data_IF_614511226138
#
_entry.id   IF_614511226138
#
_cell.length_a   1.000
_cell.length_b   1.000
_cell.length_c   1.000
_cell.angle_alpha   90.00
_cell.angle_beta   90.00
_cell.angle_gamma   90.00
#
_symmetry.space_group_name_H-M   'P 1'
#
loop_
_entity.id
_entity.type
_entity.pdbx_description
1 polymer ?
#
# COMPACT_ATOMS: atom_id res chain seq x y z
N UNK A 1 5.10 13.21 -6.36
CA UNK A 1 4.93 12.48 -6.29
C UNK A 1 3.68 12.13 -6.00
N UNK A 2 2.31 11.67 -6.08
CA UNK A 2 1.16 10.95 -5.13
C UNK A 2 1.23 9.43 -4.98
N UNK A 3 0.98 9.15 -4.01
CA UNK A 3 0.24 7.53 -3.64
C UNK A 3 -0.70 7.23 -3.72
N UNK A 4 -1.35 6.21 -4.35
CA UNK A 4 -3.09 5.87 -4.43
C UNK A 4 -2.75 4.73 -4.75
N UNK A 5 -4.04 4.21 -3.50
CA UNK A 5 -3.97 3.05 -3.25
C UNK A 5 -5.68 2.45 -4.22
N UNK A 6 -5.96 1.31 -4.36
CA UNK A 6 -7.06 0.57 -4.56
C UNK A 6 -7.22 -0.70 -3.84
N UNK A 7 -8.50 -0.74 -3.27
CA UNK A 7 -8.36 -2.33 -2.97
C UNK A 7 -9.87 -2.65 -3.56
N UNK A 8 -9.69 -4.14 -3.90
CA UNK A 8 -10.94 -4.82 -4.27
C UNK A 8 -11.15 -6.49 -4.11
N UNK A 9 -12.29 -6.80 -3.61
CA UNK A 9 -12.13 -8.15 -3.39
C UNK A 9 -11.98 -9.09 -4.46
N UNK A 10 -11.40 -10.39 -4.47
CA UNK A 10 -11.78 -11.63 -5.02
C UNK A 10 -12.89 -12.12 -4.51
N UNK A 11 -12.98 -13.34 -5.35
CA UNK A 11 -14.12 -14.91 -5.06
C UNK A 11 -13.56 -15.49 -4.03
N UNK A 12 -14.28 -15.59 -2.99
CA UNK A 12 -13.60 -16.95 -2.16
C UNK A 12 -13.33 -17.93 -2.84
N UNK A 13 -11.64 -18.29 -2.25
CA UNK A 13 -11.64 -19.58 -2.93
C UNK A 13 -10.97 -19.18 -4.21
N UNK A 14 -10.56 -18.43 -4.32
CA UNK A 14 -9.66 -18.39 -6.03
C UNK A 14 -8.48 -17.08 -5.87
N UNK A 15 -8.46 -17.11 -4.23
CA UNK A 15 -7.13 -16.12 -3.46
C UNK A 15 -5.75 -16.57 -4.51
N UNK A 16 -5.35 -18.24 -4.22
CA UNK A 16 -4.51 -18.51 -4.98
C UNK A 16 -4.23 -18.08 -6.16
N UNK A 17 -5.00 -18.14 -7.36
CA UNK A 17 -4.95 -18.28 -8.28
C UNK A 17 -5.39 -16.88 -8.75
N UNK A 18 -5.76 -16.05 -8.08
CA UNK A 18 -5.65 -14.63 -8.40
C UNK A 18 -4.33 -13.55 -7.81
N UNK A 19 -3.66 -14.41 -6.83
CA UNK A 19 -2.31 -14.10 -6.61
C UNK A 19 -0.89 -14.31 -7.57
N UNK A 20 -1.43 -15.43 -8.60
CA UNK A 20 -0.51 -16.14 -9.31
C UNK A 20 -0.55 -15.13 -10.41
N UNK A 21 -1.77 -14.94 -11.39
CA UNK A 21 -2.19 -14.40 -12.32
C UNK A 21 -1.86 -12.81 -12.07
N UNK A 22 -1.76 -11.84 -10.37
CA UNK A 22 -0.77 -10.77 -10.08
C UNK A 22 0.62 -11.00 -9.88
N UNK A 23 1.31 -11.52 -9.70
CA UNK A 23 2.19 -12.37 -9.68
C UNK A 23 2.74 -11.61 -11.22
N UNK A 24 2.42 -12.17 -11.81
CA UNK A 24 2.63 -12.24 -13.63
C UNK A 24 2.80 -10.67 -14.23
N UNK A 25 1.75 -9.52 -13.56
CA UNK A 25 1.55 -8.07 -14.08
C UNK A 25 2.55 -7.44 -14.70
N UNK A 26 2.55 -7.63 -15.80
CA UNK A 26 2.95 -6.59 -16.46
C UNK A 26 4.17 -5.36 -16.19
N UNK A 27 4.81 -5.04 -16.51
CA UNK A 27 5.08 -3.34 -16.37
C UNK A 27 4.92 -2.81 -17.27
N UNK A 28 3.78 -1.23 -17.24
CA UNK A 28 3.53 -0.81 -18.04
C UNK A 28 4.53 0.08 -18.96
N UNK A 29 4.20 0.62 -20.15
CA UNK A 29 5.30 1.88 -20.21
C UNK A 29 4.97 2.93 -19.11
N UNK A 30 5.96 3.42 -18.26
CA UNK A 30 5.50 4.34 -17.32
C UNK A 30 5.29 6.03 -18.10
N UNK A 31 5.61 6.21 -18.91
CA UNK A 31 5.13 7.25 -19.53
C UNK A 31 3.76 7.55 -20.47
N UNK A 32 3.01 8.11 -19.77
CA UNK A 32 1.14 8.36 -19.83
C UNK A 32 1.45 9.54 -20.75
N UNK A 33 2.36 10.62 -21.12
CA UNK A 33 2.20 11.60 -21.85
C UNK A 33 2.08 12.88 -21.24
N UNK A 34 2.76 14.17 -21.28
CA UNK A 34 2.02 15.37 -20.85
C UNK A 34 2.84 15.42 -19.16
N UNK A 35 3.98 14.52 -19.18
CA UNK A 35 4.36 14.82 -18.06
C UNK A 35 3.61 13.77 -16.87
N UNK A 36 2.66 12.71 -16.81
CA UNK A 36 1.69 11.80 -16.66
C UNK A 36 2.97 10.27 -16.50
N UNK A 37 3.36 10.31 -15.45
CA UNK A 37 3.99 9.24 -15.50
C UNK A 37 3.85 7.91 -13.99
N UNK A 38 3.82 6.76 -14.60
CA UNK A 38 3.18 5.44 -13.41
C UNK A 38 4.89 5.50 -12.70
N UNK A 39 5.36 5.44 -11.68
CA UNK A 39 6.68 5.36 -10.95
C UNK A 39 6.81 4.06 -10.39
N UNK A 40 5.75 3.64 -9.55
CA UNK A 40 5.91 1.74 -9.06
C UNK A 40 4.41 1.79 -8.74
N UNK A 41 4.16 0.44 -8.76
CA UNK A 41 3.29 -0.36 -8.73
C UNK A 41 3.42 -1.31 -7.91
N UNK A 42 2.49 -1.60 -6.36
CA UNK A 42 2.50 -2.96 -5.50
C UNK A 42 1.59 -3.63 -5.28
N UNK A 43 1.47 -4.88 -5.30
CA UNK A 43 0.27 -5.25 -5.25
C UNK A 43 0.77 -6.11 -3.85
N UNK A 44 -0.47 -6.25 -2.87
CA UNK A 44 -0.31 -6.62 -1.46
C UNK A 44 -1.95 -7.75 -1.55
N UNK A 45 -1.90 -8.57 -0.85
CA UNK A 45 -3.22 -9.68 -0.64
C UNK A 45 -3.19 -9.77 0.55
N UNK A 46 -4.52 -9.83 1.38
CA UNK A 46 -5.28 -10.03 2.58
C UNK A 46 -6.53 -10.42 2.17
N UNK A 47 -6.65 -11.74 3.03
CA UNK A 47 -7.50 -12.93 2.78
C UNK A 47 -8.32 -12.76 1.19
N UNK A 48 -9.37 -12.35 1.15
CA UNK A 48 -9.94 -12.19 -0.40
C UNK A 48 -9.55 -10.94 -1.03
N UNK A 49 -9.02 -10.37 -0.73
CA UNK A 49 -8.85 -9.09 -0.78
C UNK A 49 -7.49 -8.35 -0.86
N UNK A 50 -7.64 -7.95 -2.32
CA UNK A 50 -5.99 -7.27 -2.89
C UNK A 50 -6.75 -5.47 -2.86
N UNK A 51 -4.73 -5.37 -2.36
CA UNK A 51 -4.78 -4.05 -2.38
C UNK A 51 -3.42 -3.67 -3.48
N UNK A 52 -3.75 -2.82 -3.94
CA UNK A 52 -3.20 -1.97 -5.20
C UNK A 52 -2.50 -1.16 -4.75
N UNK A 53 -1.20 -0.39 -4.84
CA UNK A 53 -0.78 0.92 -4.24
C UNK A 53 0.34 1.22 -5.45
N UNK A 54 -0.27 2.70 -6.35
CA UNK A 54 0.50 2.93 -6.99
C UNK A 54 0.88 4.09 -6.63
N UNK A 55 2.44 4.41 -7.27
CA UNK A 55 2.83 5.76 -7.02
C UNK A 55 3.10 6.21 -8.39
N UNK A 56 2.58 7.80 -8.53
CA UNK A 56 2.13 8.70 -9.92
C UNK A 56 2.93 9.92 -10.12
N UNK A 57 2.95 10.19 -10.78
CA UNK A 57 3.67 11.95 -11.46
C UNK A 57 2.03 12.29 -12.33
N UNK A 58 1.78 13.21 -11.76
CA UNK A 58 0.75 14.21 -12.78
C UNK A 58 -0.97 12.97 -12.09
N UNK A 59 -2.02 13.60 -13.12
CA UNK A 59 -3.00 13.05 -13.00
C UNK A 59 -3.49 11.54 -12.87
N UNK A 60 -4.03 10.80 -11.44
CA UNK A 60 -3.92 9.57 -11.96
C UNK A 60 -5.06 8.82 -12.83
N UNK A 61 -6.06 9.72 -13.21
CA UNK A 61 -7.52 9.31 -14.10
C UNK A 61 -6.36 9.35 -15.57
N UNK A 62 -5.16 10.07 -15.90
CA UNK A 62 -4.54 10.22 -17.06
C UNK A 62 -3.59 8.26 -17.35
N UNK A 63 -2.86 8.75 -16.54
CA UNK A 63 -2.26 7.33 -16.19
C UNK A 63 -3.01 6.18 -16.03
N UNK A 64 -4.17 5.86 -15.78
CA UNK A 64 -5.20 5.03 -15.14
C UNK A 64 -5.64 4.35 -17.10
N UNK A 65 -5.60 5.33 -17.30
CA UNK A 65 -6.32 5.10 -19.23
C UNK A 65 -5.11 4.92 -20.04
N UNK A 66 -3.90 5.09 -19.75
CA UNK A 66 -2.86 4.78 -20.14
C UNK A 66 -2.65 3.21 -20.32
N UNK A 67 -2.52 3.20 -18.87
CA UNK A 67 -2.64 1.90 -18.29
C UNK A 67 -3.42 0.72 -19.14
N UNK A 68 -4.90 1.27 -19.15
CA UNK A 68 -5.97 0.43 -19.70
C UNK A 68 -5.86 0.30 -20.76
N UNK A 69 -5.22 0.74 -21.61
CA UNK A 69 -4.97 0.49 -23.25
C UNK A 69 -3.53 -0.33 -23.50
N UNK A 70 -2.98 -0.63 -22.80
CA UNK A 70 -1.73 -1.98 -23.05
C UNK A 70 -2.42 -3.00 -23.06
N UNK A 71 -2.09 -3.67 -24.45
CA UNK A 71 -2.44 -5.19 -24.46
C UNK A 71 -2.18 -5.91 -23.56
N UNK A 72 -0.77 -5.82 -22.77
CA UNK A 72 -0.10 -6.78 -22.11
C UNK A 72 -0.94 -6.69 -20.69
N UNK A 73 -1.86 -5.55 -20.27
CA UNK A 73 -2.36 -4.97 -19.15
C UNK A 73 -3.81 -5.51 -19.17
N UNK A 74 -4.27 -5.42 -20.15
CA UNK A 74 -5.75 -5.94 -20.92
C UNK A 74 -5.81 -7.73 -20.34
N UNK A 75 -4.70 -8.12 -21.31
CA UNK A 75 -4.60 -9.45 -21.14
C UNK A 75 -4.79 -10.22 -19.68
N UNK A 76 -3.97 -9.51 -18.83
CA UNK A 76 -3.81 -9.75 -17.20
C UNK A 76 -5.17 -9.70 -16.66
N UNK A 77 -5.90 -8.29 -16.94
CA UNK A 77 -6.83 -8.12 -15.82
C UNK A 77 -8.58 -9.10 -16.74
N UNK A 78 -8.49 -9.20 -18.05
CA UNK A 78 -9.00 -10.40 -18.58
C UNK A 78 -8.89 -11.55 -18.01
N UNK A 79 -7.52 -12.22 -17.82
CA UNK A 79 -7.73 -13.15 -16.40
C UNK A 79 -8.02 -13.59 -15.39
N UNK A 80 -7.59 -11.75 -14.61
CA UNK A 80 -7.61 -11.70 -13.12
C UNK A 80 -9.52 -11.48 -13.33
N UNK A 81 -10.45 -11.23 -14.02
CA UNK A 81 -11.74 -10.66 -14.30
C UNK A 81 -12.31 -12.37 -13.65
N UNK A 82 -12.22 -13.28 -14.21
CA UNK A 82 -13.36 -13.99 -13.46
C UNK A 82 -13.01 -14.54 -12.13
N UNK A 83 -12.10 -13.80 -11.59
CA UNK A 83 -11.86 -14.47 -10.10
C UNK A 83 -12.08 -13.08 -8.93
N UNK A 84 -12.31 -12.09 -9.97
CA UNK A 84 -13.01 -10.59 -9.09
C UNK A 84 -14.41 -11.45 -8.72
N UNK A 85 -14.52 -10.69 -7.42
CA UNK A 85 -15.81 -10.99 -6.67
C UNK A 85 -16.98 -10.08 -7.33
N UNK A 86 -16.89 -9.50 -8.01
CA UNK A 86 -17.17 -8.17 -9.11
C UNK A 86 -16.51 -7.76 -10.28
N UNK A 87 -16.93 -8.88 -11.49
CA UNK A 87 -16.64 -8.77 -12.57
C UNK A 87 -16.35 -7.29 -13.19
N UNK A 88 -15.34 -5.95 -13.74
CA UNK A 88 -15.30 -5.10 -14.62
C UNK A 88 -14.93 -5.42 -15.87
N UNK A 89 -15.25 -4.59 -16.56
CA UNK A 89 -14.36 -4.54 -17.84
C UNK A 89 -13.53 -3.10 -18.27
N UNK A 90 -12.64 -3.12 -18.09
CA UNK A 90 -11.55 -1.62 -17.87
C UNK A 90 -11.36 -1.34 -19.35
N UNK A 91 -12.01 -1.56 -20.82
CA UNK A 91 -12.40 -0.56 -21.46
C UNK A 91 -13.78 0.07 -21.62
N UNK A 92 -14.92 -0.31 -20.48
CA UNK A 92 -15.53 0.39 -20.81
C UNK A 92 -15.78 1.73 -19.90
N UNK A 93 -15.42 2.90 -20.11
CA UNK A 93 -14.88 4.28 -18.99
C UNK A 93 -16.32 4.21 -17.74
N UNK A 94 -17.37 3.87 -18.29
CA UNK A 94 -18.57 3.72 -17.11
C UNK A 94 -18.13 2.61 -15.98
N UNK A 95 -18.03 1.76 -16.51
CA UNK A 95 -17.49 0.34 -15.65
C UNK A 95 -16.05 1.05 -14.92
N UNK A 96 -14.95 1.35 -15.82
CA UNK A 96 -13.82 1.93 -14.98
C UNK A 96 -14.32 2.64 -13.90
N UNK A 97 -14.99 4.35 -14.54
CA UNK A 97 -15.69 5.13 -13.73
C UNK A 97 -16.46 4.61 -11.50
N UNK A 98 -16.93 3.55 -12.09
CA UNK A 98 -17.58 2.86 -11.37
C UNK A 98 -16.96 2.34 -10.24
N UNK A 99 -15.93 1.32 -10.73
CA UNK A 99 -14.45 -0.03 -10.38
C UNK A 99 -13.91 1.59 -9.24
N UNK A 100 -13.52 2.73 -9.71
CA UNK A 100 -12.81 3.60 -8.58
C UNK A 100 -13.40 4.23 -7.73
N UNK A 101 -14.85 4.32 -8.13
CA UNK A 101 -15.88 5.27 -6.92
C UNK A 101 -15.60 4.11 -5.90
N UNK A 102 -15.39 3.08 -6.21
CA UNK A 102 -15.87 1.55 -5.06
C UNK A 102 -14.46 1.19 -4.82
N UNK A 103 -13.40 1.27 -5.22
CA UNK A 103 -11.97 0.72 -5.17
C UNK A 103 -11.05 1.73 -4.48
N UNK A 104 -11.21 2.65 -4.85
CA UNK A 104 -10.39 4.03 -4.16
C UNK A 104 -10.24 4.49 -3.14
N UNK A 105 -8.88 4.00 -2.01
CA UNK A 105 -8.55 4.32 -0.50
C UNK A 105 -8.44 4.97 -0.35
N UNK A 106 -9.00 6.06 0.65
CA UNK A 106 -8.59 7.38 1.12
C UNK A 106 -7.20 7.34 1.69
N UNK A 107 -6.31 8.44 0.73
CA UNK A 107 -4.81 8.83 1.58
C UNK A 107 -4.65 9.56 2.70
N UNK A 108 -4.74 9.30 4.07
CA UNK A 108 -4.97 9.74 4.94
C UNK A 108 -4.18 10.68 5.73
N UNK A 109 -2.93 9.80 5.53
CA UNK A 109 -1.44 10.45 5.30
C UNK A 109 -0.55 10.02 4.97
N UNK A 110 0.80 11.07 4.47
CA UNK A 110 1.83 10.40 3.90
C UNK A 110 3.24 11.32 4.50
N UNK A 111 4.14 10.90 4.65
CA UNK A 111 5.20 11.06 5.08
C UNK A 111 6.34 10.35 4.40
N UNK A 112 7.64 11.54 3.40
CA UNK A 112 8.47 10.16 3.53
C UNK A 112 9.83 11.43 3.96
N UNK A 113 11.17 10.64 4.00
CA UNK A 113 12.18 11.35 4.30
C UNK A 113 12.36 12.09 3.50
N UNK A 114 12.98 13.12 3.40
CA UNK A 114 13.69 14.02 2.69
C UNK A 114 14.96 13.34 2.61
N UNK A 115 15.41 13.23 0.99
CA UNK A 115 16.55 12.99 0.35
C UNK A 115 17.72 13.35 0.51
N UNK A 116 18.90 12.86 1.17
CA UNK A 116 20.12 13.61 1.09
C UNK A 116 20.43 13.41 -0.20
N UNK A 117 20.85 14.36 -0.89
CA UNK A 117 20.95 14.55 -2.32
C UNK A 117 22.29 14.48 -2.20
N UNK A 118 23.37 13.88 -1.48
CA UNK A 118 24.50 13.69 -1.44
C UNK A 118 25.03 12.10 -1.41
N UNK A 119 23.73 11.22 -0.89
CA UNK A 119 23.58 9.75 -1.44
C UNK A 119 22.29 9.20 -2.66
N UNK A 120 22.97 8.37 -3.48
CA UNK A 120 21.99 8.25 -4.01
C UNK A 120 21.37 7.52 -3.61
N UNK A 121 19.90 7.39 -3.97
CA UNK A 121 18.37 6.67 -3.32
C UNK A 121 18.90 5.55 -3.06
N UNK A 122 18.86 4.95 -1.73
CA UNK A 122 19.36 3.36 -1.36
C UNK A 122 18.04 2.09 -1.85
N UNK A 123 18.51 1.02 -2.44
CA UNK A 123 17.17 0.24 -2.53
C UNK A 123 16.22 0.43 -1.44
N UNK A 124 15.02 0.50 -1.44
CA UNK A 124 13.62 0.23 -0.63
C UNK A 124 12.99 -1.10 -0.87
N UNK A 125 12.80 -1.53 0.38
CA UNK A 125 11.52 -2.80 -0.20
C UNK A 125 10.31 -1.50 0.51
N UNK A 126 9.15 -2.48 -0.19
CA UNK A 126 7.81 -2.35 0.40
C UNK A 126 7.76 -3.09 1.05
N UNK A 127 6.80 -2.55 2.44
CA UNK A 127 5.82 -3.30 3.25
C UNK A 127 4.68 -2.75 3.74
N UNK A 128 3.55 -3.82 3.70
CA UNK A 128 1.91 -3.42 3.77
C UNK A 128 1.89 -3.48 5.45
N UNK A 129 1.29 -3.03 6.27
CA UNK A 129 0.80 -3.36 7.33
C UNK A 129 -0.61 -3.15 7.37
N UNK A 130 -1.67 -4.48 7.69
CA UNK A 130 -3.41 -3.94 8.43
C UNK A 130 -3.00 -3.77 9.17
N UNK A 131 -4.14 -2.61 9.67
CA UNK A 131 -4.04 -2.85 11.35
C UNK A 131 -6.36 -3.45 11.48
N UNK A 132 -6.22 -4.47 11.96
CA UNK A 132 -7.41 -5.27 12.91
C UNK A 132 -8.46 -3.98 13.15
N UNK A 133 -9.25 -3.50 12.50
CA UNK A 133 -10.34 -2.15 13.53
C UNK A 133 -11.40 -2.85 13.80
N UNK A 134 -11.68 -2.08 14.71
CA UNK A 134 -13.22 -2.89 15.43
C UNK A 134 -14.37 -1.87 14.09
N UNK A 135 -15.13 -2.66 14.30
CA UNK A 135 -16.16 -2.09 12.78
C UNK A 135 -16.61 -1.20 13.20
N UNK A 136 -16.60 0.22 12.40
CA UNK A 136 -16.93 1.47 12.52
C UNK A 136 -15.86 2.49 13.06
N UNK A 137 -14.70 1.90 13.05
CA UNK A 137 -13.69 2.31 13.92
C UNK A 137 -12.45 2.86 12.67
N UNK A 138 -12.57 2.61 11.53
CA UNK A 138 -11.28 2.99 10.35
C UNK A 138 -11.28 4.73 10.07
N UNK A 139 -12.29 5.36 10.24
CA UNK A 139 -12.02 6.92 10.33
C UNK A 139 -11.60 7.22 11.79
N UNK A 140 -11.33 6.78 13.24
CA UNK A 140 -10.66 6.61 14.22
C UNK A 140 -9.48 6.53 14.28
N UNK A 141 -8.94 5.48 13.82
CA UNK A 141 -7.87 4.44 13.60
C UNK A 141 -6.94 5.37 12.74
N UNK A 142 -7.43 5.90 11.90
CA UNK A 142 -6.86 6.52 10.99
C UNK A 142 -6.20 8.11 10.95
N UNK A 143 -7.02 8.19 11.69
CA UNK A 143 -6.72 10.04 12.35
C UNK A 143 -5.68 9.64 13.69
N UNK A 144 -5.72 8.57 14.77
CA UNK A 144 -4.69 8.32 15.04
C UNK A 144 -3.50 7.92 14.85
N UNK A 145 -3.32 7.44 13.50
CA UNK A 145 -2.12 6.92 12.76
C UNK A 145 -1.51 8.35 11.65
N UNK A 146 -2.33 8.81 11.35
CA UNK A 146 -2.15 10.57 10.82
C UNK A 146 -1.52 11.22 11.65
N UNK A 147 -1.66 11.72 13.28
CA UNK A 147 -1.33 12.38 14.45
C UNK A 147 -0.04 11.26 14.41
N UNK A 148 0.01 10.03 14.95
CA UNK A 148 1.35 9.66 15.07
C UNK A 148 1.85 9.83 14.52
N UNK A 149 2.03 10.58 12.74
CA UNK A 149 3.20 10.47 12.17
C UNK A 149 3.45 11.92 11.88
N UNK A 150 2.70 12.76 12.81
CA UNK A 150 3.13 14.13 13.14
C UNK A 150 4.86 14.43 13.42
N UNK A 151 5.35 13.55 13.96
CA UNK A 151 6.70 13.27 14.32
C UNK A 151 7.48 12.79 12.97
N UNK A 152 8.92 13.69 12.53
CA UNK A 152 9.62 13.56 11.82
C UNK A 152 10.39 11.58 11.72
N UNK A 153 10.47 11.32 10.55
CA UNK A 153 11.20 10.08 10.23
C UNK A 153 12.97 10.54 10.37
N UNK A 154 12.84 9.12 11.45
CA UNK A 154 14.57 9.65 11.80
C UNK A 154 15.33 9.44 10.57
N UNK A 155 16.43 10.50 10.51
CA UNK A 155 17.54 10.73 9.33
C UNK A 155 18.45 10.03 9.19
N UNK A 156 19.31 9.48 8.16
CA UNK A 156 20.79 9.23 8.39
C UNK A 156 21.05 7.83 9.00
N UNK A 157 19.68 6.72 9.25
CA UNK A 157 20.54 5.34 9.32
C UNK A 157 20.58 4.72 8.28
N UNK A 158 21.60 3.63 8.31
CA UNK A 158 21.68 2.36 7.19
C UNK A 158 20.42 1.67 7.05
N UNK A 159 19.52 1.90 8.02
CA UNK A 159 18.44 0.77 7.96
C UNK A 159 17.16 1.67 8.46
N UNK A 160 16.04 1.74 8.32
CA UNK A 160 15.17 2.76 8.75
C UNK A 160 13.98 2.47 7.60
N UNK A 161 12.89 3.50 8.26
CA UNK A 161 11.85 3.85 7.28
C UNK A 161 12.05 4.95 6.51
N UNK A 162 12.14 4.77 5.52
CA UNK A 162 12.24 6.75 4.19
C UNK A 162 10.79 6.54 3.40
N UNK A 163 9.56 5.96 3.69
CA UNK A 163 8.49 6.70 3.75
C UNK A 163 7.54 6.03 4.58
N UNK A 164 6.06 6.45 4.60
CA UNK A 164 5.09 5.67 5.21
C UNK A 164 4.25 6.35 4.81
N UNK A 165 2.94 5.40 4.28
CA UNK A 165 1.37 6.26 3.90
C UNK A 165 0.38 5.54 4.80
N UNK A 166 -0.25 6.00 5.08
CA UNK A 166 -1.90 5.63 5.28
C UNK A 166 -3.09 5.48 4.74
N UNK A 167 -3.79 4.44 4.33
CA UNK A 167 -4.61 4.57 3.18
C UNK A 167 -5.80 4.03 3.80
N UNK A 168 -6.96 3.93 4.31
CA UNK A 168 -8.15 4.06 4.61
C UNK A 168 -9.43 3.57 3.30
N UNK A 169 -9.90 2.64 3.37
CA UNK A 169 -11.64 2.48 2.72
C UNK A 169 -12.45 1.36 3.94
N UNK A 170 -13.78 2.41 4.30
CA UNK A 170 -14.40 1.54 5.20
C UNK A 170 -13.38 1.56 6.56
N UNK A 171 -13.21 -0.07 6.81
CA UNK A 171 -12.19 -0.30 8.09
C UNK A 171 -11.15 -1.01 7.99
N UNK A 172 -11.02 -1.21 6.38
CA UNK A 172 -9.83 -1.73 5.92
C UNK A 172 -8.91 -0.13 6.21
N UNK A 173 -7.92 -0.17 7.14
CA UNK A 173 -6.45 0.79 7.26
C UNK A 173 -5.54 -0.33 7.02
N UNK A 174 -4.48 0.21 6.14
CA UNK A 174 -3.32 -0.27 5.92
C UNK A 174 -2.69 1.21 5.96
N UNK A 175 -1.06 0.35 6.81
CA UNK A 175 0.01 1.37 6.17
C UNK A 175 1.24 0.62 5.40
N UNK A 176 1.42 1.54 4.59
CA UNK A 176 2.60 1.33 3.60
C UNK A 176 3.48 1.84 4.01
N UNK A 177 4.47 1.20 3.96
CA UNK A 177 6.35 1.21 4.50
C UNK A 177 6.97 1.62 3.01
N UNK A 178 8.05 2.23 2.93
CA UNK A 178 9.32 1.88 2.38
C UNK A 178 10.22 1.80 3.05
N UNK A 179 10.81 0.94 3.26
CA UNK A 179 12.03 0.95 4.27
C UNK A 179 13.15 0.53 3.29
N UNK A 180 14.23 0.90 3.92
CA UNK A 180 15.71 0.77 3.55
C UNK A 180 16.37 -0.10 4.61
N UNK A 181 17.29 -1.17 4.21
CA UNK A 181 18.08 -2.20 4.69
C UNK A 181 16.57 -3.34 5.11
N UNK A 182 16.99 -3.94 6.15
CA UNK A 182 16.08 -5.41 6.51
C UNK A 182 14.97 -4.91 6.99
N UNK A 183 13.66 -5.36 6.82
CA UNK A 183 12.24 -5.06 6.87
C UNK A 183 11.91 -5.21 8.59
N UNK A 184 12.39 -6.59 8.90
CA UNK A 184 12.55 -6.88 10.44
C UNK A 184 12.97 -6.62 11.18
N UNK A 185 14.36 -5.85 11.32
CA UNK A 185 15.52 -5.21 11.59
C UNK A 185 14.43 -3.51 11.86
N UNK A 186 13.94 -3.39 10.76
CA UNK A 186 13.13 -1.27 10.78
C UNK A 186 11.86 -1.99 11.99
N UNK A 187 11.43 -3.37 11.61
CA UNK A 187 9.97 -3.54 12.31
C UNK A 187 10.08 -3.65 13.77
N UNK A 188 11.24 -4.38 14.10
CA UNK A 188 11.75 -4.49 15.70
C UNK A 188 12.06 -3.35 16.17
N UNK A 189 13.09 -2.27 15.22
CA UNK A 189 13.42 -1.04 16.09
C UNK A 189 12.20 -0.01 16.14
N UNK A 190 10.94 -0.34 15.16
CA UNK A 190 9.73 0.86 15.04
C UNK A 190 8.96 0.36 16.39
N UNK A 191 8.80 -0.92 16.18
CA UNK A 191 8.04 -1.39 17.58
C UNK A 191 8.63 -1.31 19.06
N UNK A 192 10.21 -1.03 19.38
CA UNK A 192 10.36 -0.62 20.66
C UNK A 192 10.54 0.59 20.81
N UNK A 193 10.36 1.73 19.65
CA UNK A 193 10.03 2.88 19.91
C UNK A 193 9.04 3.68 19.89
N UNK A 194 7.54 2.90 19.53
CA UNK A 194 5.86 2.48 19.87
C UNK A 194 5.90 2.47 21.40
N UNK A 195 6.93 1.47 21.75
CA UNK A 195 6.59 1.47 23.31
C UNK A 195 6.32 2.20 24.43
N UNK A 196 5.14 2.80 25.16
CA UNK A 196 4.92 4.00 25.78
C UNK A 196 4.63 4.55 24.96
N UNK A 197 3.99 5.04 24.12
CA UNK A 197 4.25 6.62 23.11
C UNK A 197 2.32 6.62 23.17
N UNK A 198 2.02 7.76 23.25
CA UNK A 198 0.51 7.95 23.64
C UNK A 198 -0.63 7.23 22.30
N UNK A 199 0.34 7.34 21.14
CA UNK A 199 -0.60 6.59 20.27
C UNK A 199 -1.08 4.90 20.68
N UNK A 200 -0.35 4.60 21.32
CA UNK A 200 -0.12 3.00 21.52
C UNK A 200 -1.59 2.37 22.01
N UNK A 201 -1.64 3.52 23.25
CA UNK A 201 -3.16 3.59 24.03
C UNK A 201 -4.27 4.32 22.83
N UNK A 202 -4.12 5.19 22.61
CA UNK A 202 -5.24 5.49 21.83
C UNK A 202 -5.23 4.21 19.87
N UNK A 203 -4.61 3.39 19.83
CA UNK A 203 -4.53 2.41 18.83
C UNK A 203 -5.50 1.04 19.70
N UNK A 204 -5.03 0.71 20.37
CA UNK A 204 -5.51 -0.05 21.17
C UNK A 204 -6.88 0.27 21.75
N UNK A 205 -7.44 1.28 21.72
CA UNK A 205 -9.14 1.33 21.86
C UNK A 205 -9.65 1.29 20.46
N UNK A 206 -9.53 1.46 19.56
CA UNK A 206 -10.20 1.38 17.96
C UNK A 206 -9.68 -0.07 17.47
N UNK A 207 -8.72 -1.14 17.66
CA UNK A 207 -8.48 -2.24 17.02
C UNK A 207 -9.59 -3.66 17.98
N UNK A 208 -9.22 -4.14 17.04
CA UNK A 208 -10.32 -5.29 17.56
C UNK A 208 -9.49 -6.15 18.66
N UNK A 209 -10.33 -6.46 19.95
CA UNK A 209 -8.83 -6.91 21.07
C UNK A 209 -8.38 -8.19 20.73
N UNK A 210 -7.77 -8.16 21.58
CA UNK A 210 -6.43 -9.06 21.94
C UNK A 210 -4.97 -8.54 21.65
N UNK A 211 -4.53 -7.93 21.04
CA UNK A 211 -3.80 -6.97 20.95
C UNK A 211 -3.04 -6.20 22.18
N UNK A 212 -2.07 -7.01 22.90
CA UNK A 212 -1.51 -5.91 24.17
C UNK A 212 -0.38 -5.13 23.50
N UNK A 213 -0.39 -3.93 22.69
CA UNK A 213 0.84 -3.23 22.13
C UNK A 213 1.17 -2.43 22.82
N UNK A 214 1.18 -2.72 24.46
CA UNK A 214 1.99 -1.98 25.84
C UNK A 214 3.22 -3.09 25.38
N UNK A 215 3.35 -3.61 25.10
CA UNK A 215 4.45 -4.81 25.51
C UNK A 215 5.29 -5.04 24.29
N UNK A 216 6.78 -5.66 24.54
CA UNK A 216 7.65 -5.92 23.07
C UNK A 216 7.22 -6.64 22.50
N UNK A 217 6.75 -7.50 23.13
CA UNK A 217 6.08 -9.65 22.75
C UNK A 217 4.89 -9.13 21.71
N UNK A 218 3.67 -8.43 22.28
CA UNK A 218 2.63 -8.10 21.57
C UNK A 218 2.89 -7.16 20.12
N UNK A 219 3.44 -6.05 20.65
CA UNK A 219 4.03 -5.35 19.65
C UNK A 219 4.61 -6.09 18.20
N UNK A 220 5.70 -6.60 18.87
CA UNK A 220 6.41 -7.69 17.48
C UNK A 220 5.58 -8.58 16.79
N UNK A 221 4.26 -9.73 17.87
CA UNK A 221 3.30 -10.46 17.17
C UNK A 221 2.26 -9.48 16.40
N UNK A 222 1.82 -8.73 16.41
CA UNK A 222 1.02 -7.37 16.18
C UNK A 222 1.91 -7.12 14.43
N UNK A 223 2.95 -6.54 14.48
CA UNK A 223 3.57 -6.46 13.18
C UNK A 223 4.18 -7.91 12.25
N UNK A 224 4.14 -8.79 12.99
CA UNK A 224 4.64 -10.35 12.25
C UNK A 224 2.87 -10.31 11.69
N UNK A 225 1.66 -10.91 12.69
CA UNK A 225 0.86 -11.44 11.71
C UNK A 225 0.06 -10.43 11.03
N UNK A 226 0.00 -8.98 11.09
CA UNK A 226 -0.35 -8.17 9.97
C UNK A 226 0.05 -8.08 8.87
N UNK A 227 1.58 -8.25 9.10
CA UNK A 227 2.12 -7.70 7.42
C UNK A 227 1.30 -8.45 6.75
N UNK A 228 1.01 -7.97 5.24
CA UNK A 228 0.32 -7.81 4.43
C UNK A 228 1.12 -8.53 3.56
N UNK A 229 1.18 -9.80 2.24
CA UNK A 229 1.91 -10.71 1.70
C UNK A 229 2.37 -9.59 0.26
N UNK A 230 3.24 -8.88 -0.07
CA UNK A 230 3.22 -8.77 -1.38
C UNK A 230 3.98 -9.57 -2.27
N UNK A 231 2.64 -9.39 -3.11
CA UNK A 231 2.55 -10.08 -4.27
C UNK A 231 3.73 -9.82 -5.93
N UNK A 232 3.43 -8.15 -5.94
CA UNK A 232 4.40 -8.02 -6.84
C UNK A 232 4.74 -6.57 -6.53
N UNK A 233 5.78 -6.57 -7.10
CA UNK A 233 6.44 -4.93 -6.94
C UNK A 233 7.37 -4.65 -7.93
N UNK A 234 6.91 -3.86 -8.62
CA UNK A 234 7.61 -3.08 -10.24
C UNK A 234 7.48 -1.74 -9.97
N UNK A 235 8.99 -1.21 -10.19
CA UNK A 235 9.23 0.32 -9.97
C UNK A 235 9.52 0.61 -11.60
N UNK A 236 9.01 2.02 -11.93
CA UNK A 236 9.37 2.67 -13.57
C UNK A 236 10.96 2.37 -13.25
N UNK A 237 12.05 1.70 -13.85
CA UNK A 237 13.57 1.80 -14.59
C UNK A 237 13.55 3.24 -15.01
N UNK A 238 14.78 3.69 -14.22
CA UNK A 238 15.17 5.14 -14.73
C UNK A 238 15.02 5.32 -16.92
N UNK A 239 14.65 5.93 -16.97
CA UNK A 239 14.64 5.93 -18.78
C UNK A 239 16.21 6.31 -18.72
N UNK A 240 16.78 5.34 -18.97
CA UNK A 240 18.38 5.81 -19.30
C UNK A 240 18.31 7.48 -20.18
N UNK A 241 19.33 8.48 -20.03
CA UNK A 241 19.33 9.32 -20.86
C UNK A 241 19.74 8.68 -22.61
#
# INVERSE_FOLDING_TARGET
MERHALTFPVRPGTEAAAREVLRRYPRPDPDAGDGARLLATSVFCWRNHVVRVMDVRGPLPAIMRHVAADPAIRRTEEALNPLLARRRDLSDPEAVRAFFAHALMSRVAHQAAVPDSRIGRPPRTRVALRYPVRPGQGAALARVLAWGQSSPLATGARSGVAGTTVFRHGDLVIRVFDVIGDPDVTFARLGRAALGAPTVSALESVLEPGWELATTAGITRFLTEHRLPLVTHREAGVAGP
#
